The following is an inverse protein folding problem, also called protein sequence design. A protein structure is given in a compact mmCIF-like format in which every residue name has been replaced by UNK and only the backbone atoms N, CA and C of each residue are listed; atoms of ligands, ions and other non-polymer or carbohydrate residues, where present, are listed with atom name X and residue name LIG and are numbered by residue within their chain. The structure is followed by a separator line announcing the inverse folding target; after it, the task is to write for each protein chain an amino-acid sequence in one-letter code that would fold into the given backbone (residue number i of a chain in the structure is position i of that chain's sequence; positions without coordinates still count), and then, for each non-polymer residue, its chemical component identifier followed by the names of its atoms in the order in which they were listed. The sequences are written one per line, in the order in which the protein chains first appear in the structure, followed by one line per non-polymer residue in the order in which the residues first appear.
data_IF_969945652806
#
_entry.id   IF_969945652806
#
_cell.length_a   1.000
_cell.length_b   1.000
_cell.length_c   1.000
_cell.angle_alpha   90.00
_cell.angle_beta   90.00
_cell.angle_gamma   90.00
#
_symmetry.space_group_name_H-M   'P 1'
#
loop_
_entity.id
_entity.type
_entity.pdbx_description
1 polymer ?
#
# COMPACT_ATOMS: atom_id res chain seq x y z
N UNK A 1 6.33 17.82 -23.46
CA UNK A 1 5.19 18.19 -22.15
C UNK A 1 6.41 18.42 -20.81
N UNK A 2 6.64 19.76 -20.62
CA UNK A 2 7.61 19.98 -19.07
C UNK A 2 6.65 19.47 -18.10
N UNK A 3 7.11 17.91 -17.36
CA UNK A 3 6.58 17.15 -16.13
C UNK A 3 6.85 18.11 -15.26
N UNK A 4 5.17 18.81 -14.54
CA UNK A 4 5.03 19.35 -13.49
C UNK A 4 5.99 19.55 -12.29
N UNK A 5 6.56 20.27 -11.96
CA UNK A 5 7.38 20.27 -11.10
C UNK A 5 6.66 19.69 -9.64
N UNK A 6 7.24 17.89 -9.31
CA UNK A 6 6.77 17.63 -8.28
C UNK A 6 7.07 18.03 -6.98
N UNK A 7 5.96 18.62 -5.86
CA UNK A 7 6.24 18.50 -4.58
C UNK A 7 5.83 17.84 -3.97
N UNK A 8 5.98 17.68 -2.61
CA UNK A 8 5.50 16.58 -1.44
C UNK A 8 4.08 16.89 -1.28
N UNK A 9 3.12 17.46 -1.46
CA UNK A 9 1.86 17.44 -1.47
C UNK A 9 1.06 17.33 -3.01
N UNK A 10 1.94 17.43 -4.07
CA UNK A 10 1.11 17.36 -5.19
C UNK A 10 1.77 15.50 -5.67
N UNK A 11 2.53 14.88 -5.34
CA UNK A 11 2.85 13.62 -5.47
C UNK A 11 1.24 12.61 -5.29
N UNK A 12 0.32 13.08 -4.64
CA UNK A 12 -1.24 12.38 -4.18
C UNK A 12 -1.59 12.14 -5.64
N UNK A 13 -0.92 12.84 -6.61
CA UNK A 13 -2.23 12.41 -7.80
C UNK A 13 -1.55 12.22 -8.93
N UNK A 14 -0.02 11.12 -8.74
CA UNK A 14 0.46 10.52 -9.35
C UNK A 14 -0.03 9.75 -9.37
N UNK A 15 -0.18 8.40 -10.35
CA UNK A 15 0.06 7.05 -10.54
C UNK A 15 0.88 6.06 -10.06
N UNK A 16 0.62 5.63 -9.18
CA UNK A 16 1.82 4.93 -8.18
C UNK A 16 1.60 3.03 -8.52
N UNK A 17 0.99 2.37 -8.87
CA UNK A 17 1.20 1.11 -9.22
C UNK A 17 1.31 0.78 -9.98
N UNK A 18 2.38 1.52 -11.31
CA UNK A 18 2.67 1.03 -12.37
C UNK A 18 4.44 1.06 -13.12
N UNK A 19 4.83 -0.41 -12.76
CA UNK A 19 6.29 0.44 -13.09
C UNK A 19 6.79 0.67 -14.12
N UNK A 20 5.73 0.56 -15.15
CA UNK A 20 5.38 0.82 -16.82
C UNK A 20 5.72 2.25 -16.64
N UNK A 21 5.65 3.27 -15.59
CA UNK A 21 5.49 4.76 -15.36
C UNK A 21 7.48 5.24 -15.26
N UNK A 22 7.94 4.42 -14.28
CA UNK A 22 9.66 4.50 -14.05
C UNK A 22 9.93 4.14 -14.79
N UNK A 23 9.86 3.01 -15.73
CA UNK A 23 10.11 2.82 -17.42
C UNK A 23 10.07 4.12 -18.24
N UNK A 24 8.78 4.60 -18.43
CA UNK A 24 8.54 5.94 -19.77
C UNK A 24 9.73 6.96 -18.95
N UNK A 25 9.57 6.98 -17.46
CA UNK A 25 10.27 8.43 -16.68
C UNK A 25 11.99 8.07 -17.49
N UNK A 26 12.70 7.31 -17.59
CA UNK A 26 13.60 6.73 -17.59
C UNK A 26 13.52 6.40 -18.90
N UNK A 27 13.16 6.00 -20.40
CA UNK A 27 13.39 5.45 -21.53
C UNK A 27 13.91 6.39 -21.81
N UNK A 28 14.07 7.86 -22.09
CA UNK A 28 14.85 8.89 -23.16
C UNK A 28 16.34 8.70 -22.50
N UNK A 29 16.81 7.83 -21.41
CA UNK A 29 18.32 8.16 -20.33
C UNK A 29 18.73 6.54 -20.67
N UNK A 30 17.77 5.37 -20.58
CA UNK A 30 18.19 3.91 -20.29
C UNK A 30 17.57 3.19 -21.27
N UNK A 31 17.99 2.59 -21.93
CA UNK A 31 17.04 1.28 -22.60
C UNK A 31 16.50 0.62 -21.55
N UNK A 32 15.01 0.79 -21.93
CA UNK A 32 13.37 0.40 -21.18
C UNK A 32 13.60 -1.03 -21.04
N UNK A 33 14.39 -2.04 -21.62
CA UNK A 33 14.96 -3.14 -20.77
C UNK A 33 15.79 -3.41 -19.77
N UNK A 34 16.69 -2.48 -19.65
CA UNK A 34 17.61 -2.59 -18.61
C UNK A 34 16.72 -2.38 -17.21
N UNK A 35 16.07 -1.60 -17.35
CA UNK A 35 15.26 -0.49 -16.72
C UNK A 35 14.34 -1.59 -15.75
N UNK A 36 13.84 -2.31 -16.57
CA UNK A 36 13.04 -3.86 -16.72
C UNK A 36 13.22 -4.72 -15.76
N UNK A 37 14.82 -5.07 -16.28
CA UNK A 37 15.36 -6.24 -15.53
C UNK A 37 15.82 -6.07 -14.25
N UNK A 38 15.93 -4.75 -14.06
CA UNK A 38 16.75 -3.99 -12.62
C UNK A 38 15.49 -4.19 -11.80
N UNK A 39 14.80 -3.52 -12.06
CA UNK A 39 12.90 -3.20 -11.60
C UNK A 39 12.86 -4.83 -11.22
N UNK A 40 12.59 -5.67 -11.67
CA UNK A 40 12.25 -7.12 -11.58
C UNK A 40 13.43 -7.87 -10.79
N UNK A 41 14.67 -7.71 -11.11
CA UNK A 41 15.66 -8.50 -10.21
C UNK A 41 15.65 -7.55 -8.51
N UNK A 42 15.08 -6.74 -8.40
CA UNK A 42 15.81 -5.77 -6.98
C UNK A 42 14.28 -6.05 -6.42
N UNK A 43 12.97 -6.32 -7.05
CA UNK A 43 11.79 -7.21 -5.99
C UNK A 43 10.37 -5.89 -6.20
N UNK A 44 11.10 -4.44 -6.79
CA UNK A 44 10.33 -3.55 -7.28
C UNK A 44 8.67 -4.23 -7.83
N UNK A 45 9.01 -4.88 -8.76
CA UNK A 45 7.20 -5.22 -8.69
C UNK A 45 6.92 -6.15 -8.22
N UNK A 46 7.37 -6.69 -7.20
CA UNK A 46 6.65 -7.64 -6.31
C UNK A 46 6.21 -7.17 -5.11
N UNK A 47 7.41 -5.71 -5.09
CA UNK A 47 6.57 -5.19 -4.14
C UNK A 47 5.25 -4.09 -4.30
N UNK A 48 4.87 -3.73 -5.68
CA UNK A 48 3.84 -3.00 -6.11
C UNK A 48 2.54 -4.02 -6.25
N UNK A 49 3.31 -5.11 -6.15
CA UNK A 49 2.00 -6.33 -6.76
C UNK A 49 1.39 -6.61 -4.85
N UNK A 50 2.35 -6.92 -4.00
CA UNK A 50 1.99 -6.54 -2.50
C UNK A 50 1.25 -5.84 -2.07
N UNK A 51 1.69 -4.48 -2.37
CA UNK A 51 1.32 -3.57 -1.89
C UNK A 51 -0.78 -3.50 -2.32
N UNK A 52 -1.15 -3.88 -3.62
CA UNK A 52 -2.48 -3.86 -4.29
C UNK A 52 -2.71 -4.93 -3.59
N UNK A 53 -2.31 -6.44 -3.13
CA UNK A 53 -2.71 -7.30 -2.58
C UNK A 53 -3.60 -6.91 -0.65
N UNK A 54 -2.27 -5.85 -0.14
CA UNK A 54 -2.80 -5.54 0.98
C UNK A 54 -3.67 -4.44 0.77
N UNK A 55 -3.98 -3.04 -0.07
CA UNK A 55 -4.99 -2.53 -0.20
C UNK A 55 -6.39 -3.40 -0.75
N UNK A 56 -6.20 -4.58 -1.04
CA UNK A 56 -7.23 -5.56 -1.04
C UNK A 56 -7.52 -6.31 -0.06
N UNK A 57 -6.62 -7.16 0.35
CA UNK A 57 -7.08 -7.40 2.25
C UNK A 57 -7.65 -6.31 2.88
N UNK A 58 -7.36 -4.72 3.05
CA UNK A 58 -7.96 -3.76 4.08
C UNK A 58 -9.46 -4.01 3.54
N UNK A 59 -9.86 -3.78 1.94
CA UNK A 59 -11.21 -4.08 1.59
C UNK A 59 -12.19 -5.35 2.18
N UNK A 60 -11.63 -6.26 2.06
CA UNK A 60 -11.67 -7.55 2.35
C UNK A 60 -12.52 -7.52 3.73
N UNK A 61 -11.38 -7.37 4.54
CA UNK A 61 -11.68 -7.33 6.61
C UNK A 61 -12.53 -6.01 6.54
N UNK A 62 -13.04 -4.72 5.59
CA UNK A 62 -14.20 -3.67 5.72
C UNK A 62 -15.24 -4.05 5.46
N UNK A 63 -15.05 -5.61 4.69
CA UNK A 63 -16.65 -6.13 4.39
C UNK A 63 -17.03 -6.87 5.30
N UNK A 64 -16.07 -7.66 5.49
CA UNK A 64 -16.31 -8.77 7.12
C UNK A 64 -16.70 -8.40 8.13
N UNK A 65 -15.93 -6.86 8.16
CA UNK A 65 -16.42 -6.14 9.18
C UNK A 65 -17.71 -5.68 9.32
N UNK A 66 -18.22 -5.26 8.37
CA UNK A 66 -20.23 -5.11 7.92
C UNK A 66 -20.57 -6.02 8.28
N UNK A 67 -20.26 -6.90 7.44
CA UNK A 67 -20.99 -8.24 7.46
C UNK A 67 -21.22 -8.92 8.96
N UNK A 68 -20.34 -9.06 9.73
CA UNK A 68 -20.34 -9.14 11.35
C UNK A 68 -21.26 -8.72 11.74
N UNK A 69 -21.11 -7.39 11.13
CA UNK A 69 -22.18 -6.43 12.67
C UNK A 69 -23.56 -6.72 11.80
N UNK A 70 -23.72 -7.23 10.46
CA UNK A 70 -25.48 -7.59 9.68
C UNK A 70 -25.80 -9.06 10.52
N UNK A 71 -24.72 -10.07 11.00
CA UNK A 71 -25.16 -11.04 11.40
C UNK A 71 -24.85 -11.03 12.71
N UNK A 72 -24.67 -9.98 13.50
CA UNK A 72 -25.07 -9.90 15.05
C UNK A 72 -26.25 -9.52 15.58
N UNK A 73 -26.65 -8.87 14.68
CA UNK A 73 -28.01 -8.03 14.79
C UNK A 73 -29.17 -9.28 14.35
N UNK A 74 -29.17 -10.35 13.41
CA UNK A 74 -30.12 -11.24 13.01
C UNK A 74 -29.64 -12.39 14.00
N UNK A 75 -28.63 -12.92 14.76
CA UNK A 75 -28.46 -14.24 15.90
C UNK A 75 -29.11 -13.50 17.20
N UNK A 76 -29.87 -14.60 17.36
CA UNK A 76 -30.22 -14.70 18.45
C UNK A 76 -29.17 -15.69 19.83
N UNK A 77 -28.40 -16.34 19.21
CA UNK A 77 -27.56 -16.89 20.50
C UNK A 77 -26.45 -15.72 20.66
N UNK A 78 -26.80 -15.81 22.31
CA UNK A 78 -25.38 -14.85 22.78
C UNK A 78 -24.17 -15.49 22.96
N UNK A 79 -24.13 -16.57 22.97
CA UNK A 79 -22.55 -16.97 22.61
C UNK A 79 -21.87 -17.14 21.22
N UNK A 80 -22.84 -17.08 19.89
CA UNK A 80 -22.58 -16.43 18.53
C UNK A 80 -22.19 -15.23 18.85
N UNK A 81 -23.04 -13.94 19.25
CA UNK A 81 -22.59 -12.62 19.40
C UNK A 81 -21.28 -12.21 20.14
N UNK A 82 -21.03 -13.39 21.34
CA UNK A 82 -19.92 -13.02 21.75
C UNK A 82 -18.57 -13.68 20.91
N UNK A 83 -18.83 -14.22 20.10
CA UNK A 83 -17.81 -15.11 19.10
C UNK A 83 -17.58 -13.78 17.94
N UNK A 84 -18.61 -13.04 17.26
CA UNK A 84 -18.46 -12.38 16.74
C UNK A 84 -17.99 -11.20 17.05
N UNK A 85 -18.30 -10.49 18.21
CA UNK A 85 -17.48 -9.50 18.85
C UNK A 85 -15.95 -9.59 18.85
N UNK A 86 -15.52 -10.60 19.05
CA UNK A 86 -13.98 -10.97 19.11
C UNK A 86 -13.48 -10.84 17.68
N UNK A 87 -14.38 -11.57 16.72
CA UNK A 87 -14.06 -12.41 15.62
C UNK A 87 -13.67 -10.26 15.10
N UNK A 88 -14.91 -9.89 14.91
CA UNK A 88 -14.63 -8.21 14.82
C UNK A 88 -13.75 -7.55 15.08
N UNK A 89 -13.12 -7.64 16.35
CA UNK A 89 -12.25 -6.66 17.27
C UNK A 89 -10.81 -7.66 16.49
N UNK A 90 -10.96 -8.35 16.01
CA UNK A 90 -9.38 -8.94 15.42
C UNK A 90 -9.38 -8.47 13.92
N UNK A 91 -10.08 -8.38 13.37
CA UNK A 91 -10.33 -7.66 11.88
C UNK A 91 -10.28 -6.28 11.92
N UNK A 92 -10.83 -5.14 13.26
CA UNK A 92 -10.46 -3.95 13.23
C UNK A 92 -9.43 -3.96 13.10
N UNK A 93 -8.52 -5.35 14.56
CA UNK A 93 -7.02 -4.58 14.61
C UNK A 93 -6.25 -4.94 13.17
N UNK A 94 -5.94 -5.68 12.61
CA UNK A 94 -5.63 -6.20 11.93
C UNK A 94 -5.37 -4.99 10.65
N UNK A 95 -6.73 -4.73 10.16
CA UNK A 95 -6.95 -3.54 9.07
C UNK A 95 -6.65 -2.47 9.59
N UNK A 96 -6.43 -1.83 10.94
CA UNK A 96 -5.86 -0.54 11.21
C UNK A 96 -4.37 -0.52 10.92
N UNK A 97 -3.70 -1.95 11.11
CA UNK A 97 -2.22 -1.81 10.63
C UNK A 97 -2.17 -2.09 9.32
N UNK A 98 -2.62 -2.54 8.44
CA UNK A 98 -2.51 -2.58 7.28
C UNK A 98 -3.12 -1.01 6.64
N UNK A 99 -3.94 -0.32 7.16
CA UNK A 99 -4.58 0.83 6.97
C UNK A 99 -3.08 1.80 6.81
N UNK A 100 -2.60 1.48 8.23
CA UNK A 100 -1.40 2.48 8.38
C UNK A 100 -0.34 2.42 7.36
N UNK A 101 0.41 1.21 7.23
CA UNK A 101 0.92 1.23 5.84
C UNK A 101 0.45 1.75 4.44
N UNK A 102 -0.87 1.77 4.33
CA UNK A 102 -0.90 2.11 3.15
C UNK A 102 -1.39 3.64 2.55
N UNK A 103 -1.06 4.19 4.38
CA UNK A 103 -1.79 5.35 4.10
C UNK A 103 -0.10 6.35 5.15
N UNK A 104 0.99 5.65 4.84
CA UNK A 104 2.27 5.74 5.72
C UNK A 104 2.57 7.02 4.54
N UNK A 105 3.95 7.94 4.65
CA UNK A 105 4.61 9.06 4.42
C UNK A 105 4.91 8.37 2.70
N UNK A 106 4.56 9.06 1.62
CA UNK A 106 5.35 8.40 0.42
C UNK A 106 6.73 8.74 -0.11
N UNK A 107 7.21 9.98 0.53
CA UNK A 107 8.75 10.38 0.76
C UNK A 107 9.41 9.28 2.09
N UNK A 108 9.97 7.99 1.95
CA UNK A 108 9.95 7.15 3.14
C UNK A 108 11.33 6.50 2.21
N UNK A 109 12.66 6.03 3.33
CA UNK A 109 13.35 5.13 2.92
C UNK A 109 13.40 4.05 4.23
N UNK A 110 14.23 3.05 3.63
CA UNK A 110 13.96 1.98 4.71
C UNK A 110 15.03 2.19 5.77
N UNK A 111 14.69 1.98 7.04
CA UNK A 111 15.55 2.38 8.16
C UNK A 111 16.74 2.46 7.90
N UNK A 112 16.94 0.97 7.66
CA UNK A 112 18.30 0.35 7.36
C UNK A 112 19.44 1.15 6.17
N UNK A 113 19.04 1.53 5.18
CA UNK A 113 19.26 2.08 4.29
C UNK A 113 19.72 3.85 4.67
N UNK A 114 20.75 4.05 5.37
CA UNK A 114 21.87 5.48 5.80
C UNK A 114 22.06 6.19 4.73
N UNK A 115 22.20 5.86 3.18
CA UNK A 115 22.11 6.90 1.91
C UNK A 115 21.33 7.44 1.57
N UNK A 116 20.11 6.09 1.03
CA UNK A 116 18.98 6.49 0.96
C UNK A 116 17.98 7.84 2.03
N UNK A 117 17.73 7.35 3.36
CA UNK A 117 17.94 8.18 4.30
C UNK A 117 18.26 10.01 4.56
N UNK A 118 19.78 9.72 4.55
CA UNK A 118 20.62 10.99 4.01
C UNK A 118 20.16 11.83 2.81
N UNK A 119 19.79 11.49 1.76
CA UNK A 119 19.07 11.87 0.59
C UNK A 119 17.83 12.58 0.64
N UNK A 120 17.19 12.00 1.55
CA UNK A 120 15.41 12.62 1.64
C UNK A 120 15.59 13.77 2.61
N UNK A 121 16.53 13.59 3.30
CA UNK A 121 16.88 14.76 4.82
C UNK A 121 17.58 16.13 4.30
N UNK A 122 17.97 16.20 3.12
CA UNK A 122 19.00 17.01 2.46
C UNK A 122 18.10 17.54 0.84
N UNK A 123 16.70 17.14 0.89
CA UNK A 123 15.82 17.82 -0.09
C UNK A 123 14.72 18.75 0.79
#
# INVERSE_FOLDING_TARGET
MTKPEMDRTSIWNCSQNKPTMIVDDLSEYIPSQLVYESLLRRGVFKWFAVRRHLIRLKNTWKMQITDSIHEQRQTQSNKRKHWLRGYRFGLEQARREVRGLCHSDRWQAPDHDRLAQHWLEIQ
#
